data_IF_252417979799
#
_entry.id   IF_252417979799
#
_cell.length_a   1.000
_cell.length_b   1.000
_cell.length_c   1.000
_cell.angle_alpha   90.00
_cell.angle_beta   90.00
_cell.angle_gamma   90.00
#
_symmetry.space_group_name_H-M   'P 1'
#
loop_
_entity.id
_entity.type
_entity.pdbx_description
1 polymer ?
#
# COMPACT_ATOMS: atom_id res chain seq x y z
N UNK A 1 -14.27 -8.72 21.59
CA UNK A 1 -13.10 -8.01 22.15
C UNK A 1 -12.33 -7.51 20.93
N UNK A 2 -11.95 -6.41 21.27
CA UNK A 2 -11.16 -5.66 19.84
C UNK A 2 -9.64 -6.17 20.40
N UNK A 3 -8.71 -6.30 19.17
CA UNK A 3 -7.04 -6.44 19.69
C UNK A 3 -6.76 -5.26 19.32
N UNK A 4 -5.51 -5.17 20.79
CA UNK A 4 -5.33 -4.00 20.60
C UNK A 4 -4.20 -3.34 19.76
N UNK A 5 -3.86 -2.76 18.95
CA UNK A 5 -2.63 -2.34 18.00
C UNK A 5 -1.46 -2.69 18.22
N UNK A 6 -0.75 -3.26 17.47
CA UNK A 6 0.77 -3.51 17.67
C UNK A 6 1.43 -2.52 16.98
N UNK A 7 2.84 -2.61 17.42
CA UNK A 7 3.36 -1.78 17.16
C UNK A 7 4.76 -2.49 17.06
N UNK A 8 4.97 -3.84 17.43
CA UNK A 8 6.14 -4.42 16.69
C UNK A 8 6.65 -4.24 15.29
N UNK A 9 8.12 -4.29 14.92
CA UNK A 9 8.58 -4.25 13.95
C UNK A 9 8.29 -5.80 13.34
N UNK A 10 7.80 -5.84 12.18
CA UNK A 10 7.87 -6.48 11.18
C UNK A 10 9.11 -6.97 10.24
N UNK A 11 9.40 -8.25 10.34
CA UNK A 11 11.13 -8.74 9.64
C UNK A 11 11.33 -7.27 7.84
N UNK A 12 10.31 -7.62 7.51
CA UNK A 12 10.53 -6.64 6.20
C UNK A 12 10.74 -4.78 6.17
N UNK A 13 10.33 -4.67 7.87
CA UNK A 13 10.63 -3.63 8.64
C UNK A 13 12.34 -3.12 8.90
N UNK A 14 13.02 -4.38 8.61
CA UNK A 14 14.27 -4.28 8.90
C UNK A 14 15.08 -4.23 7.31
N UNK A 15 15.66 -2.52 7.25
CA UNK A 15 16.10 -2.14 5.70
C UNK A 15 17.85 -3.02 5.71
N UNK A 16 18.54 -3.54 6.72
CA UNK A 16 19.39 -4.61 6.27
C UNK A 16 19.22 -5.83 5.58
N UNK A 17 18.00 -6.26 5.11
CA UNK A 17 17.79 -7.37 4.64
C UNK A 17 17.95 -6.64 3.34
N UNK A 18 18.80 -6.93 2.19
CA UNK A 18 18.96 -6.39 1.17
C UNK A 18 19.34 -7.70 0.48
N UNK A 19 19.00 -9.59 0.55
CA UNK A 19 19.11 -10.55 -0.13
C UNK A 19 17.48 -10.78 -0.69
N UNK A 20 17.56 -12.13 -1.14
CA UNK A 20 16.58 -12.81 -2.08
C UNK A 20 15.94 -13.27 -1.15
N UNK A 21 15.81 -13.21 0.49
CA UNK A 21 14.59 -13.95 1.66
C UNK A 21 13.72 -12.67 0.91
N UNK A 22 13.63 -11.33 0.48
CA UNK A 22 12.64 -10.34 0.48
C UNK A 22 11.93 -10.63 -0.73
N UNK A 23 12.56 -11.46 -1.59
CA UNK A 23 12.07 -11.52 -3.38
C UNK A 23 11.12 -12.33 -3.12
N UNK A 24 11.25 -13.42 -2.21
CA UNK A 24 10.35 -14.22 -2.26
C UNK A 24 9.13 -13.98 -0.97
N UNK A 25 9.43 -13.08 0.00
CA UNK A 25 8.28 -12.59 0.86
C UNK A 25 7.17 -11.93 -0.43
N UNK A 26 7.73 -10.63 -1.22
CA UNK A 26 7.35 -9.87 -2.47
C UNK A 26 6.24 -10.79 -3.00
N UNK A 27 7.25 -11.62 -3.57
CA UNK A 27 6.59 -13.09 -4.52
C UNK A 27 5.01 -13.18 -3.86
N UNK A 28 5.01 -14.34 -2.43
CA UNK A 28 4.12 -14.14 -1.66
C UNK A 28 2.98 -13.22 -1.33
N UNK A 29 3.64 -12.42 -1.15
CA UNK A 29 2.85 -11.42 -0.96
C UNK A 29 1.88 -10.48 -2.21
N UNK A 30 2.53 -11.02 -3.49
CA UNK A 30 1.79 -10.17 -5.00
C UNK A 30 0.63 -11.72 -4.63
N UNK A 31 1.12 -13.05 -4.52
CA UNK A 31 0.19 -13.99 -4.76
C UNK A 31 -1.35 -14.07 -3.65
N UNK A 32 -0.99 -13.63 -2.93
CA UNK A 32 -1.89 -13.01 -1.38
C UNK A 32 -2.55 -11.84 -1.96
N UNK A 33 -2.07 -11.00 -2.37
CA UNK A 33 -2.66 -10.05 -2.46
C UNK A 33 -3.47 -10.20 -4.23
N UNK A 34 -3.16 -11.39 -4.80
CA UNK A 34 -4.20 -11.48 -5.86
C UNK A 34 -5.45 -12.22 -5.39
N UNK A 35 -5.16 -13.41 -4.30
CA UNK A 35 -6.47 -14.60 -4.41
C UNK A 35 -7.41 -13.70 -3.02
N UNK A 36 -6.57 -12.94 -1.73
CA UNK A 36 -7.43 -12.44 -0.61
C UNK A 36 -7.99 -10.91 -1.22
N UNK A 37 -7.86 -10.51 -2.46
CA UNK A 37 -8.48 -9.09 -3.16
C UNK A 37 -8.15 -8.05 -2.99
N UNK A 38 -6.64 -8.43 -2.49
CA UNK A 38 -5.92 -6.77 -2.54
C UNK A 38 -6.00 -6.54 -3.84
N UNK A 39 -5.56 -6.61 -4.94
CA UNK A 39 -5.47 -6.00 -6.74
C UNK A 39 -7.22 -5.12 -6.68
N UNK A 40 -8.16 -6.14 -6.17
CA UNK A 40 -9.52 -5.75 -6.13
C UNK A 40 -9.36 -4.63 -5.79
N UNK A 41 -9.41 -4.41 -4.43
CA UNK A 41 -9.69 -3.33 -3.60
C UNK A 41 -8.57 -1.87 -4.26
N UNK A 42 -7.69 -2.02 -4.70
CA UNK A 42 -6.75 -1.11 -5.16
C UNK A 42 -7.11 -0.61 -6.66
N UNK A 43 -7.99 -1.53 -7.35
CA UNK A 43 -8.86 -1.26 -8.65
C UNK A 43 -9.71 -0.74 -8.37
N UNK A 44 -10.91 -0.82 -7.27
CA UNK A 44 -11.76 0.18 -6.64
C UNK A 44 -11.50 1.55 -6.19
N UNK A 45 -10.67 1.39 -6.05
CA UNK A 45 -10.10 2.89 -5.42
C UNK A 45 -10.08 3.90 -6.60
N UNK A 46 -8.93 3.13 -7.41
CA UNK A 46 -8.89 3.42 -8.84
C UNK A 46 -10.17 3.93 -9.46
N UNK A 47 -10.87 2.90 -9.80
CA UNK A 47 -12.18 3.18 -10.23
C UNK A 47 -12.90 4.47 -9.51
N UNK A 48 -12.57 4.57 -8.48
CA UNK A 48 -13.39 5.82 -7.76
C UNK A 48 -13.31 6.92 -8.53
N UNK A 49 -11.65 7.41 -8.62
CA UNK A 49 -11.18 8.32 -8.98
C UNK A 49 -11.31 8.74 -10.15
N UNK A 50 -11.42 7.76 -11.22
CA UNK A 50 -11.59 7.82 -12.26
C UNK A 50 -13.05 8.61 -13.05
N UNK A 51 -13.79 7.59 -12.15
CA UNK A 51 -15.42 8.35 -12.31
C UNK A 51 -16.04 10.30 -11.83
N UNK A 52 -14.88 10.53 -10.75
CA UNK A 52 -15.14 11.85 -10.04
C UNK A 52 -14.08 12.66 -11.17
N UNK A 53 -13.07 12.14 -11.76
CA UNK A 53 -11.88 12.77 -11.95
C UNK A 53 -11.44 12.53 -14.21
N UNK A 54 -11.58 13.58 -14.95
CA UNK A 54 -11.03 13.72 -16.85
C UNK A 54 -9.79 13.52 -16.21
N UNK A 55 -8.57 12.79 -17.05
CA UNK A 55 -7.43 12.97 -17.17
C UNK A 55 -7.35 13.62 -18.47
N UNK A 56 -6.10 14.44 -18.44
CA UNK A 56 -5.83 14.99 -19.85
C UNK A 56 -4.87 14.15 -20.64
N UNK A 57 -4.24 13.19 -19.89
CA UNK A 57 -3.13 12.52 -20.42
C UNK A 57 -3.30 11.10 -19.71
N UNK A 58 -2.39 9.96 -20.05
CA UNK A 58 -2.24 8.97 -18.93
C UNK A 58 -1.76 9.35 -17.78
N UNK A 59 -2.47 8.89 -16.82
CA UNK A 59 -2.79 9.29 -15.12
C UNK A 59 -1.52 8.87 -14.48
N UNK A 60 -0.10 9.63 -14.16
CA UNK A 60 0.75 9.24 -13.55
C UNK A 60 0.14 8.65 -11.80
N UNK A 61 0.75 7.31 -11.57
CA UNK A 61 0.43 6.73 -10.16
C UNK A 61 2.11 6.52 -9.89
N UNK A 62 1.69 7.34 -8.55
CA UNK A 62 2.84 6.77 -7.59
C UNK A 62 2.18 5.46 -6.47
N UNK A 63 2.97 4.60 -6.70
CA UNK A 63 2.99 3.64 -5.44
C UNK A 63 3.85 3.38 -3.96
N UNK A 64 3.35 3.91 -3.00
CA UNK A 64 4.15 4.19 -2.03
C UNK A 64 4.62 3.05 -1.34
N UNK A 65 5.76 2.80 -0.46
CA UNK A 65 5.96 1.17 -0.33
C UNK A 65 5.67 -0.28 -1.08
N UNK A 66 5.70 -0.11 -2.12
CA UNK A 66 5.50 -0.63 -3.61
C UNK A 66 6.12 -2.03 -3.39
N UNK A 67 7.03 -2.42 -2.40
CA UNK A 67 7.45 -3.62 -2.72
C UNK A 67 8.23 -3.85 -4.12
N UNK A 68 7.25 -4.69 -4.74
CA UNK A 68 7.37 -5.55 -6.55
C UNK A 68 6.61 -4.41 -6.91
N UNK A 69 6.09 -3.58 -6.64
CA UNK A 69 4.77 -2.97 -7.66
C UNK A 69 4.03 -4.00 -8.56
N UNK A 70 3.37 -4.92 -8.35
CA UNK A 70 2.40 -5.74 -9.00
C UNK A 70 1.42 -5.20 -9.89
N UNK A 71 0.62 -4.27 -9.13
CA UNK A 71 -0.54 -4.13 -9.49
C UNK A 71 -0.66 -3.17 -11.04
N UNK A 72 0.15 -2.21 -10.67
CA UNK A 72 -0.14 -1.31 -11.89
C UNK A 72 0.71 -1.07 -13.27
N UNK A 73 1.90 -1.85 -12.89
CA UNK A 73 3.00 -2.84 -13.81
C UNK A 73 1.75 -3.82 -14.87
N UNK A 74 1.36 -4.30 -13.95
CA UNK A 74 1.05 -5.60 -14.73
C UNK A 74 -0.56 -5.01 -15.72
N UNK A 75 -1.31 -4.13 -15.17
CA UNK A 75 -2.18 -2.88 -15.61
C UNK A 75 -1.45 -2.87 -16.79
N UNK A 76 -0.86 -1.80 -16.85
CA UNK A 76 0.17 -1.10 -17.79
C UNK A 76 0.37 -2.28 -18.83
N UNK A 77 0.95 -3.50 -18.98
CA UNK A 77 1.23 -4.45 -19.46
C UNK A 77 0.14 -4.80 -19.86
N UNK A 78 -1.05 -5.13 -19.65
CA UNK A 78 -2.06 -5.35 -20.00
C UNK A 78 -3.01 -4.09 -21.16
N UNK A 79 -2.16 -3.15 -21.31
CA UNK A 79 -2.95 -2.13 -22.19
C UNK A 79 -3.84 -0.85 -21.18
N UNK A 80 -3.80 -0.95 -20.00
CA UNK A 80 -4.54 0.35 -19.50
C UNK A 80 -3.82 1.26 -19.38
N UNK A 81 -4.52 2.25 -19.28
CA UNK A 81 -4.07 3.15 -19.41
C UNK A 81 -3.21 4.23 -18.19
N UNK A 82 -1.99 4.09 -17.79
CA UNK A 82 -1.87 4.57 -15.98
C UNK A 82 -0.44 4.67 -16.55
N UNK A 83 0.25 5.65 -15.92
CA UNK A 83 2.12 5.64 -15.61
C UNK A 83 2.35 5.59 -14.70
N UNK A 84 2.76 3.86 -14.16
CA UNK A 84 3.36 4.16 -12.34
C UNK A 84 4.53 4.40 -12.29
N UNK A 85 5.01 5.01 -11.30
CA UNK A 85 5.96 5.16 -10.45
C UNK A 85 6.12 4.45 -9.11
N UNK A 86 6.81 3.20 -8.98
CA UNK A 86 7.39 2.29 -7.86
C UNK A 86 8.44 3.53 -6.86
N UNK A 87 7.68 3.72 -5.61
CA UNK A 87 8.46 4.27 -4.43
C UNK A 87 9.15 2.85 -3.20
N UNK A 88 9.89 2.73 -2.96
CA UNK A 88 10.29 1.69 -1.49
C UNK A 88 11.21 2.86 -0.81
N UNK A 89 11.39 2.43 0.40
CA UNK A 89 12.47 2.48 1.03
C UNK A 89 13.94 1.22 0.79
N UNK A 90 13.03 0.45 0.83
CA UNK A 90 14.12 -0.87 0.92
C UNK A 90 14.98 -1.21 -0.53
N UNK A 91 16.07 -0.76 -0.89
CA UNK A 91 16.87 -0.93 -1.63
C UNK A 91 16.67 -2.19 -2.23
N UNK A 92 16.73 -3.50 -1.80
CA UNK A 92 16.44 -4.58 -2.36
C UNK A 92 15.18 -4.21 -3.20
N UNK A 93 13.76 -4.09 -2.39
CA UNK A 93 13.05 -4.44 -3.13
C UNK A 93 12.59 -3.12 -4.54
N UNK A 94 13.43 -2.13 -4.23
CA UNK A 94 13.89 -1.35 -5.74
C UNK A 94 14.19 -2.32 -7.02
N UNK A 95 15.36 -2.99 -6.76
CA UNK A 95 15.96 -3.65 -7.42
C UNK A 95 15.42 -5.09 -7.82
N UNK A 96 14.22 -5.21 -7.04
CA UNK A 96 13.47 -6.70 -7.08
C UNK A 96 12.22 -5.69 -8.28
N UNK A 97 12.27 -4.72 -8.28
CA UNK A 97 11.04 -4.22 -8.77
C UNK A 97 11.61 -3.84 -10.36
N UNK A 98 13.20 -3.42 -10.06
CA UNK A 98 13.75 -3.35 -11.60
C UNK A 98 13.74 -4.57 -12.55
N UNK A 99 14.07 -5.34 -11.51
CA UNK A 99 14.15 -6.85 -11.98
C UNK A 99 12.84 -7.58 -12.69
N UNK A 100 11.96 -7.43 -12.31
CA UNK A 100 10.59 -7.84 -12.74
C UNK A 100 9.86 -6.54 -13.98
N UNK A 101 10.58 -5.50 -13.98
CA UNK A 101 10.10 -4.65 -14.92
C UNK A 101 10.86 -3.51 -15.51
N UNK A 102 11.97 -3.96 -16.56
CA UNK A 102 13.52 -3.13 -16.37
C UNK A 102 12.95 -1.97 -16.51
N UNK A 103 11.79 -1.62 -17.44
CA UNK A 103 11.15 -0.33 -17.66
C UNK A 103 10.63 0.65 -16.73
N UNK A 104 10.79 0.24 -15.21
CA UNK A 104 9.89 0.41 -14.36
C UNK A 104 10.69 1.76 -14.01
N UNK A 105 9.80 3.27 -13.45
CA UNK A 105 10.37 4.18 -12.91
C UNK A 105 10.51 4.28 -11.31
N UNK A 106 11.09 3.89 -11.37
CA UNK A 106 11.92 3.46 -9.54
C UNK A 106 12.41 4.70 -8.80
N UNK A 107 11.99 4.84 -7.69
CA UNK A 107 12.44 5.91 -6.73
C UNK A 107 12.73 5.31 -5.18
N UNK A 108 14.00 4.94 -4.94
CA UNK A 108 14.14 4.56 -3.62
C UNK A 108 14.67 5.38 -2.38
N UNK A 109 13.35 5.96 -2.05
CA UNK A 109 13.17 7.13 -0.96
C UNK A 109 12.28 6.82 0.40
N UNK A 110 12.39 7.17 1.74
CA UNK A 110 11.56 7.37 2.34
C UNK A 110 10.35 8.15 2.03
N UNK A 111 8.97 7.43 2.21
CA UNK A 111 7.97 8.14 2.08
C UNK A 111 7.76 9.00 2.98
N UNK A 112 8.17 9.81 4.18
CA UNK A 112 8.38 10.73 4.79
C UNK A 112 9.03 12.14 4.09
N UNK A 113 9.38 11.52 3.19
CA UNK A 113 10.51 12.29 2.34
C UNK A 113 10.27 12.33 1.30
N UNK A 114 9.08 12.44 0.02
CA UNK A 114 9.34 12.09 -1.26
C UNK A 114 9.62 13.06 -1.62
N UNK A 115 10.39 12.86 -2.87
CA UNK A 115 11.23 13.79 -4.00
C UNK A 115 10.05 14.55 -4.96
N UNK A 116 9.06 14.75 -4.49
CA UNK A 116 8.16 15.09 -5.73
C UNK A 116 7.36 16.49 -4.76
N UNK A 117 7.61 17.19 -5.93
CA UNK A 117 6.96 18.66 -6.13
C UNK A 117 5.12 18.95 -5.85
N UNK A 118 4.92 19.70 -5.09
CA UNK A 118 3.03 19.57 -5.10
C UNK A 118 2.44 19.73 -6.31
N UNK A 119 1.40 18.94 -6.57
CA UNK A 119 0.68 18.39 -7.38
C UNK A 119 1.43 17.97 -8.83
N UNK A 120 2.41 17.16 -8.99
CA UNK A 120 3.03 16.63 -9.52
C UNK A 120 2.67 15.03 -10.19
N UNK A 121 2.29 14.53 -9.19
CA UNK A 121 1.63 13.06 -9.38
C UNK A 121 0.22 13.01 -9.89
N UNK A 122 -0.73 12.47 -10.10
CA UNK A 122 -2.16 12.47 -10.59
C UNK A 122 -2.42 11.62 -9.20
N UNK A 123 -2.05 10.45 -8.71
CA UNK A 123 -2.76 9.80 -7.54
C UNK A 123 -1.33 8.67 -7.23
N UNK A 124 -1.42 9.01 -5.66
CA UNK A 124 -0.93 8.42 -4.69
C UNK A 124 -1.69 7.24 -4.50
N UNK A 125 -0.84 5.91 -3.98
CA UNK A 125 -1.56 4.63 -3.82
C UNK A 125 -0.60 4.14 -2.89
N UNK A 126 -1.01 3.45 -1.70
CA UNK A 126 -0.27 2.62 -0.76
C UNK A 126 -1.16 1.40 -0.24
N UNK A 127 -0.09 0.43 -0.46
CA UNK A 127 -1.09 -0.85 0.06
C UNK A 127 0.00 -2.05 0.47
N UNK A 128 -1.09 -1.98 1.94
CA UNK A 128 -0.23 -2.97 2.66
C UNK A 128 1.02 -1.89 3.54
N UNK A 129 0.60 -0.78 3.85
CA UNK A 129 2.01 -0.04 4.03
C UNK A 129 2.06 1.07 5.20
N UNK A 130 0.48 1.54 4.87
CA UNK A 130 0.25 2.55 6.13
C UNK A 130 -0.05 1.79 7.54
N UNK A 131 0.27 0.56 7.87
CA UNK A 131 0.38 -0.41 9.03
C UNK A 131 1.67 -0.52 10.08
N UNK A 132 2.74 -0.24 8.58
CA UNK A 132 3.96 0.15 9.47
C UNK A 132 4.43 1.47 10.24
N UNK A 133 3.24 2.48 9.94
CA UNK A 133 3.59 3.71 10.43
C UNK A 133 2.56 3.57 12.30
N UNK A 134 3.69 4.70 12.80
CA UNK A 134 2.26 5.14 14.07
C UNK A 134 1.50 6.41 13.51
N UNK A 135 0.67 6.50 14.45
CA UNK A 135 -0.37 7.80 14.01
C UNK A 135 0.45 9.24 13.39
N UNK A 136 0.96 9.96 13.93
CA UNK A 136 1.59 10.88 13.88
C UNK A 136 2.15 10.58 12.19
N UNK A 137 3.33 9.91 12.12
CA UNK A 137 3.77 9.73 11.03
C UNK A 137 3.13 9.56 10.29
N UNK A 138 2.22 8.53 9.88
CA UNK A 138 1.12 8.33 9.04
C UNK A 138 0.45 9.51 8.69
N UNK A 139 -0.25 10.12 9.65
CA UNK A 139 -0.64 11.87 9.33
C UNK A 139 0.00 12.61 8.48
N UNK A 140 1.59 12.36 9.04
CA UNK A 140 2.78 13.49 8.42
C UNK A 140 2.47 13.25 6.86
N UNK A 141 3.35 11.63 6.73
CA UNK A 141 3.25 11.18 5.18
C UNK A 141 1.84 11.38 4.31
N UNK A 142 0.33 11.31 4.58
CA UNK A 142 -0.71 11.31 4.34
C UNK A 142 -0.81 13.00 4.12
N UNK A 143 -0.48 13.76 4.86
CA UNK A 143 -0.17 15.62 4.59
C UNK A 143 0.31 15.66 3.21
N UNK A 144 1.95 15.15 3.32
CA UNK A 144 2.66 15.49 2.28
C UNK A 144 2.42 14.56 1.02
N UNK A 145 1.39 13.52 1.35
CA UNK A 145 0.59 13.04 -0.27
C UNK A 145 -0.06 13.68 -0.63
N UNK A 146 -1.01 14.48 0.33
CA UNK A 146 -2.67 15.02 -0.25
C UNK A 146 -2.07 16.77 -0.93
N UNK A 147 -0.34 16.84 -0.49
CA UNK A 147 -0.28 17.68 -1.63
C UNK A 147 0.28 17.51 -2.87
N UNK A 148 1.31 16.34 -3.03
CA UNK A 148 1.54 16.17 -3.99
C UNK A 148 0.75 15.25 -5.07
N UNK A 149 -0.02 14.73 -4.46
CA UNK A 149 -1.29 14.26 -5.81
C UNK A 149 -2.05 15.23 -5.94
N UNK A 150 -2.58 15.12 -7.51
CA UNK A 150 -3.67 16.12 -8.26
C UNK A 150 -5.19 15.67 -7.79
N UNK A 151 -5.63 14.26 -8.24
CA UNK A 151 -6.73 13.80 -8.38
C UNK A 151 -7.07 13.14 -7.02
N UNK A 152 -6.10 12.35 -6.03
CA UNK A 152 -6.21 11.76 -5.12
C UNK A 152 -5.19 10.78 -5.05
N UNK A 153 -5.74 10.24 -3.42
CA UNK A 153 -4.41 9.38 -2.70
C UNK A 153 -5.92 8.18 -2.43
N UNK A 154 -5.54 7.12 -2.95
CA UNK A 154 -6.24 5.82 -2.96
C UNK A 154 -5.28 4.62 -1.61
N UNK A 155 -5.72 4.17 -0.31
CA UNK A 155 -5.20 3.23 0.70
C UNK A 155 -5.71 1.61 0.38
N UNK A 156 -5.12 0.85 0.44
CA UNK A 156 -5.60 -0.52 0.61
C UNK A 156 -4.77 -1.02 1.54
N UNK A 157 -5.50 -0.75 2.80
CA UNK A 157 -4.89 -1.62 4.04
C UNK A 157 -5.40 -2.31 5.06
N UNK A 158 -5.07 -3.25 5.95
CA UNK A 158 -5.87 -4.14 7.04
C UNK A 158 -6.69 -4.05 8.02
N UNK A 159 -7.33 -4.24 7.92
CA UNK A 159 -8.66 -4.21 9.32
C UNK A 159 -8.84 -5.31 10.25
N UNK A 160 -8.08 -4.64 11.47
CA UNK A 160 -7.45 -5.42 12.57
C UNK A 160 -8.69 -6.48 13.06
N UNK A 161 -8.61 -7.72 12.95
CA UNK A 161 -9.85 -8.98 13.55
C UNK A 161 -8.82 -10.00 13.84
N UNK A 162 -9.80 -10.22 14.89
CA UNK A 162 -9.49 -12.16 15.58
C UNK A 162 -9.54 -13.01 14.23
N UNK A 163 -10.65 -12.98 13.55
CA UNK A 163 -10.95 -13.60 12.20
C UNK A 163 -9.67 -13.78 11.33
N UNK A 164 -9.35 -12.42 10.63
CA UNK A 164 -8.14 -12.17 10.15
C UNK A 164 -7.15 -12.61 10.66
N UNK A 165 -6.98 -12.51 11.74
CA UNK A 165 -5.45 -13.07 12.70
C UNK A 165 -5.60 -14.53 12.17
N UNK A 166 -5.96 -15.37 13.17
CA UNK A 166 -6.93 -16.74 12.69
C UNK A 166 -6.15 -17.51 11.49
N UNK A 167 -6.76 -16.44 10.52
CA UNK A 167 -7.04 -16.70 8.92
C UNK A 167 -6.06 -16.75 8.32
N UNK A 168 -4.88 -15.58 8.52
CA UNK A 168 -3.66 -15.21 7.60
C UNK A 168 -2.52 -15.96 8.41
N UNK A 169 -2.72 -16.56 9.81
CA UNK A 169 -1.88 -17.32 10.20
C UNK A 169 -1.70 -18.84 10.01
N UNK A 170 -2.85 -19.34 10.06
CA UNK A 170 -2.80 -20.79 8.94
C UNK A 170 -2.80 -20.74 7.71
N UNK A 171 -3.16 -19.71 6.59
CA UNK A 171 -2.88 -19.94 5.55
C UNK A 171 -1.45 -19.24 5.39
N UNK A 172 -0.72 -18.43 6.19
CA UNK A 172 0.63 -18.67 5.75
C UNK A 172 1.41 -19.92 6.56
N UNK A 173 1.04 -20.42 7.56
CA UNK A 173 1.96 -21.28 8.13
C UNK A 173 2.16 -22.57 7.08
N UNK A 174 0.58 -22.79 6.59
CA UNK A 174 0.18 -24.02 5.57
C UNK A 174 1.06 -23.87 4.24
N UNK A 175 0.86 -22.45 3.62
CA UNK A 175 0.92 -22.34 1.90
C UNK A 175 2.44 -21.18 1.91
N UNK A 176 2.64 -20.81 2.97
CA UNK A 176 4.22 -19.92 2.71
C UNK A 176 5.22 -20.36 2.74
N UNK A 177 6.27 -20.11 1.75
CA UNK A 177 8.03 -20.88 2.43
C UNK A 177 8.64 -19.64 2.87
N UNK A 178 8.10 -18.09 2.51
CA UNK A 178 9.16 -17.13 3.35
C UNK A 178 8.30 -17.59 4.94
N UNK A 179 9.98 -17.64 5.93
CA UNK A 179 9.66 -17.37 7.53
C UNK A 179 9.28 -15.64 7.64
N UNK A 180 9.23 -14.92 6.27
CA UNK A 180 9.02 -13.18 6.97
C UNK A 180 7.87 -13.21 6.46
N UNK A 181 6.91 -13.52 5.40
CA UNK A 181 5.63 -13.79 5.77
C UNK A 181 4.79 -14.51 6.64
N UNK A 182 5.48 -15.97 6.51
CA UNK A 182 4.73 -16.87 8.23
C UNK A 182 4.79 -15.66 9.77
N UNK A 183 5.63 -15.16 9.83
CA UNK A 183 5.95 -14.10 11.11
C UNK A 183 4.92 -12.96 10.77
N UNK A 184 5.63 -11.98 9.69
CA UNK A 184 4.88 -10.61 9.09
C UNK A 184 3.68 -10.29 9.27
N UNK A 185 2.72 -11.81 8.17
CA UNK A 185 1.45 -11.66 8.10
C UNK A 185 0.41 -11.75 9.57
N UNK A 186 0.50 -12.17 10.55
CA UNK A 186 -0.04 -11.85 11.45
C UNK A 186 0.23 -10.82 12.05
N UNK A 187 1.60 -10.12 12.25
CA UNK A 187 1.82 -9.09 13.00
C UNK A 187 1.20 -7.76 12.45
N UNK A 188 1.27 -7.88 10.76
CA UNK A 188 0.54 -7.22 10.09
C UNK A 188 -0.90 -6.83 10.34
N UNK A 189 -1.39 -8.05 10.41
CA UNK A 189 -3.37 -7.99 10.67
C UNK A 189 -3.40 -7.46 12.31
N UNK A 190 -2.64 -7.70 13.44
CA UNK A 190 -2.22 -6.73 14.86
C UNK A 190 -1.93 -5.06 14.58
N UNK A 191 -1.04 -4.75 13.44
CA UNK A 191 -1.02 -3.57 13.37
C UNK A 191 -1.42 -2.84 12.55
N UNK A 192 -2.93 -3.58 11.50
CA UNK A 192 -3.98 -3.12 10.90
C UNK A 192 -4.48 -2.23 11.31
N UNK A 193 -5.84 -1.87 11.14
CA UNK A 193 -6.63 -0.58 11.29
C UNK A 193 -7.93 -0.69 12.27
N UNK A 194 -8.91 -0.50 13.04
CA UNK A 194 -9.83 -0.27 13.28
C UNK A 194 -11.07 1.15 12.69
N UNK A 195 -11.87 1.39 12.27
CA UNK A 195 -12.63 2.24 11.34
C UNK A 195 -12.40 3.99 12.25
N UNK A 196 -12.10 3.44 14.00
CA UNK A 196 -12.22 5.03 14.43
C UNK A 196 -10.81 5.42 14.70
N UNK A 197 -9.92 4.80 14.75
CA UNK A 197 -8.62 4.93 14.40
C UNK A 197 -8.24 6.11 13.20
N UNK A 198 -8.48 5.24 12.34
CA UNK A 198 -8.34 5.67 10.75
C UNK A 198 -9.30 7.02 10.83
N UNK A 199 -10.26 7.13 11.29
CA UNK A 199 -11.01 8.43 11.25
C UNK A 199 -10.40 9.53 12.15
N UNK A 200 -9.85 8.99 13.25
CA UNK A 200 -9.10 10.10 14.27
C UNK A 200 -7.79 10.72 13.08
N UNK A 201 -7.10 9.78 12.67
CA UNK A 201 -5.96 10.39 11.82
C UNK A 201 -6.41 11.12 10.28
N UNK A 202 -7.32 10.63 9.69
CA UNK A 202 -7.55 11.08 8.14
C UNK A 202 -8.76 12.59 8.90
N UNK A 203 -8.88 12.93 9.94
CA UNK A 203 -9.74 13.96 10.03
C UNK A 203 -8.83 15.52 10.39
N UNK A 204 -7.46 14.79 10.73
CA UNK A 204 -6.14 15.91 10.28
C UNK A 204 -5.85 16.58 9.56
N UNK A 205 -6.17 15.92 8.06
CA UNK A 205 -5.81 16.12 6.99
C UNK A 205 -6.85 17.10 6.32
N UNK A 206 -6.75 18.22 5.89
CA UNK A 206 -7.87 19.18 5.44
C UNK A 206 -7.93 19.31 4.33
N UNK A 207 -6.96 18.80 3.24
CA UNK A 207 -6.50 18.98 2.22
C UNK A 207 -7.85 17.67 1.03
N UNK A 208 -7.95 16.88 1.97
CA UNK A 208 -8.58 15.75 1.55
C UNK A 208 -9.95 14.86 2.07
N UNK A 209 -10.93 14.90 1.58
CA UNK A 209 -12.22 14.51 1.85
C UNK A 209 -11.95 12.80 2.29
N UNK A 210 -11.73 12.31 2.79
CA UNK A 210 -11.62 10.39 2.83
C UNK A 210 -13.24 9.84 3.24
N UNK A 211 -12.96 8.90 2.14
CA UNK A 211 -13.95 7.85 2.55
C UNK A 211 -13.23 6.46 2.83
N UNK A 212 -14.15 5.67 3.60
CA UNK A 212 -13.58 4.27 4.10
C UNK A 212 -15.07 3.39 3.84
N UNK A 213 -13.81 2.10 3.41
CA UNK A 213 -14.87 1.24 3.24
C UNK A 213 -14.44 -0.35 3.58
N UNK A 214 -15.23 -1.18 3.89
CA UNK A 214 -14.94 -2.17 4.35
C UNK A 214 -14.77 -3.04 2.93
N UNK A 215 -13.62 -4.12 2.73
CA UNK A 215 -13.36 -5.06 1.64
C UNK A 215 -13.15 -6.28 2.26
N UNK A 216 -13.77 -7.24 0.81
CA UNK A 216 -13.22 -8.71 1.10
C UNK A 216 -11.57 -8.50 1.74
N UNK A 217 -12.17 -10.07 2.73
CA UNK A 217 -10.56 -10.57 3.41
C UNK A 217 -9.74 -9.44 4.32
N UNK A 218 -10.83 -8.75 4.88
CA UNK A 218 -10.92 -7.78 5.75
C UNK A 218 -9.51 -6.99 5.67
N UNK A 219 -10.08 -6.47 4.27
CA UNK A 219 -9.14 -4.99 4.01
C UNK A 219 -9.78 -3.60 4.42
N UNK A 220 -9.54 -2.88 4.10
CA UNK A 220 -10.15 -1.33 4.59
C UNK A 220 -9.77 -0.33 2.73
N UNK A 221 -10.43 -0.10 1.92
CA UNK A 221 -10.22 1.39 1.17
C UNK A 221 -10.55 1.85 1.50
N UNK A 222 -9.47 2.62 1.60
CA UNK A 222 -9.49 4.44 1.83
C UNK A 222 -9.34 5.13 0.54
N UNK A 223 -9.94 6.19 0.03
CA UNK A 223 -9.57 7.22 -0.86
C UNK A 223 -10.19 8.58 -0.78
N UNK A 224 -9.27 9.24 -1.18
CA UNK A 224 -9.85 10.67 -1.10
C UNK A 224 -9.73 11.04 -2.88
N UNK A 225 -10.99 12.08 -3.26
CA UNK A 225 -10.93 13.05 -4.45
C UNK A 225 -10.42 14.17 -4.22
N UNK A 226 -9.68 14.98 -5.18
CA UNK A 226 -9.20 16.11 -4.37
C UNK A 226 -10.07 17.04 -5.69
N UNK A 227 -10.79 18.09 -5.33
CA UNK A 227 -11.46 19.17 -6.21
C UNK A 227 -10.72 19.78 -6.93
#
# INVERSE_FOLDING_TARGET
>A
MLLKRSYAKEIIDDLSITDERLDLALHELQVINFFLGGNSVSRAGLSAINRACTFKNTPLILDIGSGGSDLFFKMKIKGRNVEPISADMNIRACRYTKLLHPEAKVVCCDAQRLPFKVSTIDIIHASLFFHHFKEEDMAAVLRQCSLIARHGIIINDLRRSVFALIGIKILTQLFSKSRMVKNDGPLSVRRGFIKSELMAILSGIKQCRFHIRRKWAFRWLIYCIKE
#
